data_IF_005232946138
#
_entry.id   IF_005232946138
#
_cell.length_a   1.000
_cell.length_b   1.000
_cell.length_c   1.000
_cell.angle_alpha   90.00
_cell.angle_beta   90.00
_cell.angle_gamma   90.00
#
_symmetry.space_group_name_H-M   'P 1'
#
loop_
_entity.id
_entity.type
_entity.pdbx_description
1 polymer ?
#
# COMPACT_ATOMS: atom_id res chain seq x y z
N UNK A 1 -26.07 -5.76 -3.44
CA UNK A 1 -24.98 -6.38 -3.32
C UNK A 1 -24.02 -5.39 -2.72
N UNK A 2 -23.34 -5.88 -1.73
CA UNK A 2 -21.88 -5.34 -1.22
C UNK A 2 -20.92 -5.54 -2.00
N UNK A 3 -19.62 -4.59 -1.95
CA UNK A 3 -18.75 -4.33 -2.72
C UNK A 3 -17.54 -5.29 -1.69
N UNK A 4 -17.16 -6.31 -2.29
CA UNK A 4 -16.02 -6.82 -0.95
C UNK A 4 -14.45 -5.69 -1.18
N UNK A 5 -14.57 -4.88 -0.05
CA UNK A 5 -13.04 -4.52 0.12
C UNK A 5 -12.08 -5.19 0.88
N UNK A 6 -10.90 -4.66 0.95
CA UNK A 6 -9.16 -4.94 1.41
C UNK A 6 -9.52 -4.78 2.92
N UNK A 7 -8.83 -5.41 3.32
CA UNK A 7 -8.20 -5.17 5.33
C UNK A 7 -7.26 -4.76 4.96
N UNK A 8 -6.42 -4.35 5.97
CA UNK A 8 -5.12 -3.85 6.47
C UNK A 8 -4.88 -4.08 8.18
N UNK A 9 -3.56 -5.43 8.67
CA UNK A 9 -3.83 -5.08 10.11
C UNK A 9 -2.51 -4.58 10.55
N UNK A 10 -3.12 -4.28 11.62
CA UNK A 10 -1.87 -3.19 12.41
C UNK A 10 -2.05 -3.95 13.60
N UNK A 11 -0.75 -3.78 14.30
CA UNK A 11 0.08 -4.68 15.45
C UNK A 11 1.08 -3.61 16.14
N UNK A 12 0.91 -3.75 17.42
CA UNK A 12 1.77 -3.00 18.66
C UNK A 12 3.15 -4.04 18.08
N UNK A 13 4.13 -3.60 18.43
CA UNK A 13 5.62 -3.98 19.04
C UNK A 13 5.89 -3.35 20.35
N UNK A 14 6.25 -4.74 21.07
CA UNK A 14 6.74 -4.17 22.55
C UNK A 14 8.22 -5.51 21.97
N UNK A 15 9.27 -4.61 23.10
CA UNK A 15 10.75 -5.37 23.52
C UNK A 15 10.40 -5.71 24.63
N UNK A 16 11.13 -7.41 24.84
CA UNK A 16 10.74 -7.82 25.98
C UNK A 16 12.24 -8.20 26.34
N UNK A 17 12.52 -8.07 27.77
CA UNK A 17 14.16 -8.59 28.42
C UNK A 17 13.99 -9.88 28.76
N UNK A 18 14.87 -10.70 28.05
CA UNK A 18 14.58 -12.44 28.18
C UNK A 18 15.85 -12.67 29.68
N UNK A 19 15.41 -13.86 30.28
CA UNK A 19 15.71 -14.20 31.26
C UNK A 19 17.42 -14.02 31.08
N UNK A 20 17.63 -13.92 29.60
CA UNK A 20 19.49 -14.27 29.58
C UNK A 20 19.97 -12.97 29.33
N UNK A 21 19.19 -12.07 29.03
CA UNK A 21 19.59 -10.71 29.01
C UNK A 21 19.76 -10.05 27.76
N UNK A 22 18.99 -11.29 26.84
CA UNK A 22 18.36 -10.91 25.85
C UNK A 22 17.23 -9.76 25.44
N UNK A 23 17.32 -9.13 24.02
CA UNK A 23 15.88 -8.38 24.19
C UNK A 23 15.34 -9.25 22.91
N UNK A 24 13.91 -9.73 23.00
CA UNK A 24 13.08 -10.15 21.91
C UNK A 24 11.90 -8.66 21.64
N UNK A 25 11.80 -9.06 20.39
CA UNK A 25 10.71 -7.80 19.33
C UNK A 25 9.27 -8.85 19.48
N UNK A 26 8.42 -8.47 19.80
CA UNK A 26 7.45 -8.88 20.12
C UNK A 26 6.31 -8.17 19.11
N UNK A 27 4.74 -9.04 18.44
CA UNK A 27 4.01 -7.93 17.85
C UNK A 27 2.74 -8.61 18.69
N UNK A 28 1.90 -7.42 19.49
CA UNK A 28 0.96 -7.49 20.15
C UNK A 28 -0.25 -6.76 19.58
N UNK A 29 -1.77 -6.75 20.47
CA UNK A 29 -3.13 -6.44 19.46
C UNK A 29 -3.25 -6.49 18.40
N UNK A 30 -3.02 -7.58 17.38
CA UNK A 30 -2.98 -7.53 16.30
C UNK A 30 -4.70 -6.77 15.60
N UNK A 31 -4.97 -6.12 14.75
CA UNK A 31 -6.07 -5.81 14.70
C UNK A 31 -6.69 -5.30 13.04
N UNK A 32 -7.50 -5.80 12.17
CA UNK A 32 -7.73 -5.40 11.02
C UNK A 32 -8.62 -4.77 10.53
N UNK A 33 -7.96 -3.28 10.11
CA UNK A 33 -8.98 -2.24 9.55
C UNK A 33 -9.59 -2.66 8.24
N UNK A 34 -10.23 -2.21 8.13
CA UNK A 34 -10.99 -2.00 6.36
C UNK A 34 -10.85 -0.91 5.62
N UNK A 35 -10.18 -1.03 4.23
CA UNK A 35 -9.38 -0.12 3.80
C UNK A 35 -9.97 -0.51 2.25
N UNK A 36 -9.95 0.83 1.87
CA UNK A 36 -10.04 1.26 0.62
C UNK A 36 -9.67 2.65 0.09
N UNK A 37 -9.87 2.89 -0.93
CA UNK A 37 -9.59 4.40 -1.58
C UNK A 37 -10.60 5.36 -1.71
N UNK A 38 -10.91 6.60 -1.23
CA UNK A 38 -12.23 6.96 -0.96
C UNK A 38 -12.09 8.09 -2.22
N UNK A 39 -12.80 8.75 -2.73
CA UNK A 39 -12.14 10.08 -3.40
C UNK A 39 -11.91 11.27 -2.53
N UNK A 40 -11.96 11.43 -1.05
CA UNK A 40 -11.66 12.56 -0.25
C UNK A 40 -9.80 11.83 0.58
N UNK A 41 -9.84 10.72 0.30
CA UNK A 41 -8.74 10.18 0.88
C UNK A 41 -7.67 10.71 -0.67
N UNK A 42 -7.92 10.25 -1.81
CA UNK A 42 -7.30 11.04 -2.38
C UNK A 42 -6.75 11.94 -2.95
N UNK A 43 -7.80 12.76 -2.64
CA UNK A 43 -7.81 14.06 -2.78
C UNK A 43 -6.95 15.06 -1.50
N UNK A 44 -6.65 14.14 -0.56
CA UNK A 44 -6.01 14.34 1.07
C UNK A 44 -4.46 14.46 0.25
N UNK A 45 -4.25 13.16 -0.22
CA UNK A 45 -2.69 12.68 -0.64
C UNK A 45 -2.24 13.22 -1.27
N UNK A 46 -2.86 14.11 -2.20
CA UNK A 46 -2.73 14.79 -3.31
C UNK A 46 -2.54 16.59 -2.59
N UNK A 47 -3.11 16.57 -2.25
CA UNK A 47 -3.11 18.03 -1.16
C UNK A 47 -1.71 17.84 -0.68
N UNK A 48 -1.41 17.31 0.31
CA UNK A 48 -0.67 16.88 1.45
C UNK A 48 0.66 16.73 0.47
N UNK A 49 1.02 16.42 -0.48
CA UNK A 49 1.85 16.05 -1.42
C UNK A 49 2.96 14.94 -1.13
N UNK A 50 1.34 13.86 -0.34
CA UNK A 50 2.14 12.76 0.36
C UNK A 50 1.62 11.51 -1.54
N UNK A 51 0.95 12.07 -2.37
CA UNK A 51 1.17 11.34 -3.72
C UNK A 51 1.66 12.10 -4.52
N UNK A 52 2.89 11.78 -4.62
CA UNK A 52 3.44 12.85 -5.94
C UNK A 52 3.40 12.44 -7.64
N UNK A 53 3.34 11.23 -7.55
CA UNK A 53 3.07 10.29 -9.36
C UNK A 53 1.99 9.90 -8.79
N UNK A 54 1.24 9.75 -10.31
CA UNK A 54 0.17 9.31 -10.31
C UNK A 54 -0.38 7.52 -10.18
N UNK A 55 -0.92 6.89 -9.17
CA UNK A 55 -0.73 5.67 -8.80
C UNK A 55 -0.82 4.93 -10.35
N UNK A 56 -1.61 5.30 -11.10
CA UNK A 56 -1.32 4.62 -12.40
C UNK A 56 0.08 4.54 -13.13
N UNK A 57 0.70 5.45 -12.86
CA UNK A 57 1.95 5.46 -13.53
C UNK A 57 3.17 4.20 -12.58
N UNK A 58 2.28 4.21 -10.80
CA UNK A 58 3.57 3.91 -10.35
C UNK A 58 3.19 2.14 -10.65
N UNK A 59 1.29 1.68 -10.94
CA UNK A 59 0.87 0.39 -11.20
C UNK A 59 1.75 -0.04 -12.51
N UNK A 60 1.78 0.63 -13.83
CA UNK A 60 2.29 0.34 -14.97
C UNK A 60 3.93 -0.32 -14.53
N UNK A 61 4.66 0.82 -13.68
CA UNK A 61 5.87 0.37 -13.52
C UNK A 61 6.09 -1.35 -12.80
N UNK A 62 4.90 -0.93 -12.01
CA UNK A 62 4.66 -2.22 -11.07
C UNK A 62 4.83 -3.80 -11.73
N UNK A 63 3.31 -3.05 -13.08
CA UNK A 63 3.29 -4.65 -13.54
C UNK A 63 4.47 -5.02 -14.88
N UNK A 64 5.25 -3.92 -15.20
CA UNK A 64 5.97 -4.26 -16.39
C UNK A 64 7.14 -5.34 -15.27
N UNK A 65 7.16 -5.29 -13.76
CA UNK A 65 8.09 -5.90 -12.95
C UNK A 65 7.80 -7.25 -12.49
N UNK A 66 6.67 -7.37 -12.21
CA UNK A 66 5.57 -8.52 -11.38
C UNK A 66 5.11 -9.40 -12.16
N UNK A 67 5.10 -9.34 -13.72
CA UNK A 67 4.50 -10.03 -14.87
C UNK A 67 3.15 -10.66 -14.32
N UNK A 68 2.64 -11.55 -15.36
CA UNK A 68 1.23 -12.05 -15.21
C UNK A 68 0.20 -12.31 -13.69
N UNK A 69 1.51 -12.43 -13.25
CA UNK A 69 1.03 -13.45 -11.10
C UNK A 69 0.39 -11.74 -10.96
N UNK A 70 -1.01 -11.65 -9.98
CA UNK A 70 -1.46 -10.84 -9.14
C UNK A 70 -0.70 -10.49 -7.92
N UNK A 71 0.20 -11.09 -8.13
CA UNK A 71 1.12 -11.19 -6.56
C UNK A 71 2.87 -11.21 -6.42
N UNK A 72 3.55 -10.27 -5.51
CA UNK A 72 5.01 -10.46 -5.78
C UNK A 72 5.21 -11.23 -4.62
N UNK A 73 6.26 -12.36 -5.10
CA UNK A 73 6.83 -13.02 -4.39
C UNK A 73 8.41 -12.40 -4.02
N UNK A 74 8.58 -12.05 -3.13
CA UNK A 74 10.12 -11.03 -2.66
C UNK A 74 11.17 -11.91 -2.88
N UNK A 75 11.46 -13.25 -2.67
CA UNK A 75 12.72 -14.29 -2.74
C UNK A 75 13.33 -14.02 -4.41
N UNK A 76 11.73 -13.93 -5.39
CA UNK A 76 12.05 -13.86 -6.69
C UNK A 76 12.45 -12.65 -7.46
N UNK A 77 12.46 -11.83 -6.49
CA UNK A 77 12.57 -10.11 -6.97
C UNK A 77 13.99 -10.18 -7.41
N UNK A 78 14.31 -9.43 -8.45
CA UNK A 78 15.81 -9.12 -9.43
C UNK A 78 16.27 -7.93 -8.69
N UNK A 79 17.22 -7.53 -8.70
CA UNK A 79 18.02 -6.20 -8.02
C UNK A 79 17.07 -5.17 -8.86
N UNK A 80 17.07 -5.02 -10.46
CA UNK A 80 16.52 -4.09 -11.05
C UNK A 80 14.97 -3.71 -10.28
N UNK A 81 14.04 -4.77 -10.27
CA UNK A 81 13.00 -4.89 -9.86
C UNK A 81 12.78 -4.57 -8.42
N UNK A 82 13.42 -4.53 -7.28
CA UNK A 82 13.96 -3.93 -6.07
C UNK A 82 14.14 -2.89 -6.51
N UNK A 83 14.99 -2.13 -7.34
CA UNK A 83 15.28 -0.75 -7.30
C UNK A 83 13.65 0.04 -7.84
N UNK A 84 12.91 -0.10 -8.55
CA UNK A 84 11.30 -0.32 -8.59
C UNK A 84 10.47 -0.05 -7.88
N UNK A 85 10.65 -1.02 -6.55
CA UNK A 85 10.01 -0.99 -5.82
C UNK A 85 10.44 -0.36 -4.69
N UNK A 86 9.27 1.14 -4.45
CA UNK A 86 9.41 2.22 -3.34
C UNK A 86 8.69 2.39 -2.47
N UNK A 87 8.49 1.70 -1.04
CA UNK A 87 8.34 1.21 -0.32
C UNK A 87 7.57 2.75 0.24
N UNK A 88 8.34 3.50 0.10
CA UNK A 88 8.34 5.15 1.06
C UNK A 88 6.75 5.50 -0.09
N UNK A 89 6.58 5.28 -0.93
CA UNK A 89 5.47 5.90 -2.31
C UNK A 89 4.29 5.27 -1.58
N UNK A 90 4.17 3.56 -1.15
CA UNK A 90 3.29 3.05 -0.53
C UNK A 90 2.66 3.04 0.47
N UNK A 91 3.45 3.13 1.18
CA UNK A 91 2.72 3.29 2.70
C UNK A 91 1.74 4.50 2.75
N UNK A 92 2.34 5.70 2.27
CA UNK A 92 1.04 6.60 2.68
C UNK A 92 -0.09 6.16 1.86
N UNK A 93 -0.09 5.65 0.85
CA UNK A 93 -1.49 5.19 0.13
C UNK A 93 -2.10 4.57 0.66
N UNK A 94 -1.23 3.35 1.46
CA UNK A 94 -2.30 2.31 2.33
C UNK A 94 -3.03 3.06 3.27
N UNK A 95 -2.22 3.88 4.79
CA UNK A 95 -2.57 4.57 5.44
C UNK A 95 -3.78 5.43 5.06
N UNK A 96 -3.66 6.45 3.54
CA UNK A 96 -4.67 6.92 3.25
C UNK A 96 -6.38 6.27 2.55
N UNK A 97 -6.02 4.61 2.79
CA UNK A 97 -7.07 3.96 2.59
C UNK A 97 -7.68 3.42 3.85
N UNK A 98 -7.00 2.96 4.95
CA UNK A 98 -7.29 3.32 6.29
C UNK A 98 -8.00 4.14 7.06
N UNK A 99 -7.50 5.60 6.82
CA UNK A 99 -8.06 6.79 7.71
C UNK A 99 -9.20 7.03 7.18
N UNK A 100 -9.56 6.60 5.45
CA UNK A 100 -10.57 6.71 4.56
C UNK A 100 -11.58 6.24 4.81
N UNK A 101 -11.47 4.95 4.89
CA UNK A 101 -12.17 3.89 5.37
C UNK A 101 -12.46 3.95 6.76
N UNK A 102 -12.31 4.45 7.59
CA UNK A 102 -12.45 4.05 9.63
C UNK A 102 -12.79 5.68 9.33
N UNK A 103 -13.64 6.28 9.43
CA UNK A 103 -13.80 8.19 9.58
C UNK A 103 -14.00 8.54 11.31
N UNK A 104 -13.89 7.03 12.14
CA UNK A 104 -14.17 7.51 13.59
C UNK A 104 -12.01 7.28 14.01
N UNK A 105 -11.61 6.74 13.65
CA UNK A 105 -10.24 6.23 13.24
C UNK A 105 -9.25 7.59 13.67
N UNK A 106 -8.99 7.68 15.09
CA UNK A 106 -7.66 9.01 15.28
C UNK A 106 -6.58 7.80 14.48
N UNK A 107 -5.67 7.98 13.69
CA UNK A 107 -4.53 7.37 13.83
C UNK A 107 -3.34 8.21 12.69
N UNK A 108 -2.79 9.26 13.28
CA UNK A 108 -1.78 9.84 12.67
C UNK A 108 -0.64 9.14 11.59
N UNK A 109 -0.10 9.63 10.94
CA UNK A 109 0.85 8.77 9.85
C UNK A 109 1.92 8.32 10.53
N UNK A 110 2.16 8.82 11.61
CA UNK A 110 3.86 8.15 12.01
C UNK A 110 3.40 7.01 13.46
N UNK A 111 2.10 7.58 13.54
CA UNK A 111 1.20 6.42 14.23
C UNK A 111 0.65 5.13 13.96
N UNK A 112 0.56 4.99 12.24
CA UNK A 112 0.81 3.40 11.10
C UNK A 112 2.09 3.44 11.36
N UNK A 113 3.07 4.22 10.73
CA UNK A 113 4.23 3.51 10.65
C UNK A 113 4.55 2.63 11.52
N UNK A 114 4.43 3.12 12.87
CA UNK A 114 4.60 2.26 14.43
C UNK A 114 4.18 0.53 13.92
N UNK A 115 2.76 1.18 13.54
CA UNK A 115 1.84 -0.37 13.95
C UNK A 115 1.44 -0.91 12.52
N UNK A 116 1.80 -0.96 10.94
CA UNK A 116 2.10 -1.10 10.21
C UNK A 116 3.39 -1.88 9.80
N UNK A 117 3.36 -2.84 10.51
CA UNK A 117 4.64 -3.83 10.45
C UNK A 117 4.88 -5.26 9.31
N UNK A 118 4.56 -4.30 7.98
CA UNK A 118 4.41 -5.27 6.73
C UNK A 118 5.96 -5.13 6.33
N UNK A 119 6.15 -6.49 5.92
CA UNK A 119 7.63 -6.39 4.86
C UNK A 119 7.36 -5.68 3.35
N UNK A 120 8.10 -5.71 2.63
CA UNK A 120 8.23 -5.61 1.30
C UNK A 120 7.31 -5.70 0.34
N UNK A 121 6.84 -7.21 0.57
CA UNK A 121 6.07 -7.86 0.06
C UNK A 121 4.52 -7.88 0.10
N UNK A 122 4.47 -7.66 1.87
CA UNK A 122 3.05 -7.31 1.69
C UNK A 122 2.80 -6.08 1.69
N UNK A 123 3.89 -4.58 2.02
CA UNK A 123 3.64 -3.55 1.27
C UNK A 123 3.23 -3.75 0.10
N UNK A 124 3.76 -4.22 -0.89
CA UNK A 124 3.42 -4.36 -2.47
C UNK A 124 2.00 -4.70 -2.46
N UNK A 125 2.17 -5.97 -2.17
CA UNK A 125 0.34 -6.41 -2.64
C UNK A 125 -0.36 -5.91 -1.65
N UNK A 126 -0.60 -5.31 -0.62
CA UNK A 126 -1.49 -4.46 0.12
C UNK A 126 -2.09 -3.05 -1.02
N UNK A 127 -0.58 -2.68 -1.08
CA UNK A 127 -0.88 -1.35 -2.16
C UNK A 127 -1.95 -1.69 -3.12
N UNK A 128 -1.07 -3.09 -3.88
CA UNK A 128 -1.47 -2.90 -5.54
C UNK A 128 -3.47 -3.78 -5.07
N UNK A 129 -3.59 -4.66 -3.92
CA UNK A 129 -5.27 -4.51 -3.90
C UNK A 129 -6.09 -3.48 -3.67
N UNK A 130 -5.35 -2.49 -2.93
CA UNK A 130 -5.98 -1.33 -2.94
C UNK A 130 -6.60 -0.56 -4.17
N UNK A 131 -5.21 -0.90 -5.12
CA UNK A 131 -5.47 0.31 -6.48
C UNK A 131 -5.99 -0.09 -7.59
N UNK A 132 -5.84 -1.56 -7.45
CA UNK A 132 -6.18 -2.26 -8.64
C UNK A 132 -7.58 -1.93 -8.97
N UNK A 133 -8.47 -2.41 -7.63
CA UNK A 133 -10.35 -2.26 -7.89
C UNK A 133 -10.12 -0.72 -8.39
N UNK A 134 -9.40 0.00 -7.82
CA UNK A 134 -10.25 1.65 -8.39
C UNK A 134 -9.67 1.91 -9.82
N UNK A 135 -8.85 1.24 -10.43
CA UNK A 135 -8.39 1.69 -11.78
C UNK A 135 -9.18 0.81 -12.63
N UNK A 136 -9.95 -0.54 -12.50
CA UNK A 136 -10.81 -1.52 -13.20
C UNK A 136 -12.19 -0.37 -13.04
N UNK A 137 -12.39 0.47 -11.96
CA UNK A 137 -13.91 1.31 -11.87
C UNK A 137 -14.10 1.99 -13.08
N UNK A 138 -13.12 2.89 -13.42
CA UNK A 138 -13.14 3.78 -14.65
C UNK A 138 -11.91 3.05 -15.77
N UNK A 139 -12.65 2.26 -16.74
CA UNK A 139 -11.59 1.44 -17.85
C UNK A 139 -11.38 2.57 -18.96
N UNK A 140 -11.73 3.64 -18.82
CA UNK A 140 -11.66 4.99 -19.69
C UNK A 140 -10.82 5.64 -19.49
N UNK A 141 -10.44 5.95 -18.09
CA UNK A 141 -9.40 6.84 -17.52
C UNK A 141 -8.27 5.78 -17.95
N UNK A 142 -8.28 4.90 -17.22
CA UNK A 142 -7.19 3.59 -17.47
C UNK A 142 -6.21 3.07 -18.57
N UNK A 143 -7.70 3.35 -19.50
CA UNK A 143 -7.35 3.25 -21.29
C UNK A 143 -6.21 4.52 -21.80
N UNK A 144 -6.85 5.30 -21.24
CA UNK A 144 -6.23 6.87 -21.55
C UNK A 144 -4.80 6.87 -20.97
N UNK A 145 -4.79 6.42 -19.69
CA UNK A 145 -3.22 6.60 -19.08
C UNK A 145 -2.44 5.51 -19.93
N UNK A 146 -2.36 4.61 -20.00
CA UNK A 146 -1.85 3.52 -20.70
C UNK A 146 -1.39 4.23 -22.07
N UNK A 147 -2.34 4.75 -23.10
CA UNK A 147 -1.97 4.82 -24.13
C UNK A 147 -0.80 6.57 -23.74
N UNK A 148 -1.14 7.30 -22.74
CA UNK A 148 -0.35 8.43 -22.42
C UNK A 148 0.91 7.84 -22.09
N UNK A 149 0.96 6.75 -21.81
CA UNK A 149 2.72 6.45 -21.05
C UNK A 149 3.48 6.12 -22.25
N UNK A 150 2.87 5.03 -23.13
CA UNK A 150 3.15 4.09 -24.12
C UNK A 150 3.35 5.35 -25.68
N UNK A 151 2.48 6.23 -25.51
CA UNK A 151 2.67 7.39 -26.73
C UNK A 151 4.05 8.18 -26.48
N UNK A 152 4.73 8.21 -25.32
CA UNK A 152 6.11 9.10 -25.01
C UNK A 152 7.41 7.88 -25.61
N UNK A 153 7.62 7.58 -26.95
CA UNK A 153 8.81 6.94 -27.62
C UNK A 153 9.04 7.81 -28.80
#
# INVERSE_FOLDING_TARGET
MGIKISSIELKDVEIIELENGEFEKRYINPKRYPAFLTNRALATGKRLGITKSSLFAEIVKLSDVIGDEDEINSDDLTPEQAEVIDADKYLPVIYLAVIGANKTLELSYEEFLDKYQGDIEEIVNDYMELVLPYLQQDPNEFKKGLEKSTSKK
#
